data_IF_292740504514
#
_entry.id   IF_292740504514
#
_cell.length_a   1.000
_cell.length_b   1.000
_cell.length_c   1.000
_cell.angle_alpha   90.00
_cell.angle_beta   90.00
_cell.angle_gamma   90.00
#
_symmetry.space_group_name_H-M   'P 1'
#
loop_
_entity.id
_entity.type
_entity.pdbx_description
1 polymer ?
#
# COMPACT_ATOMS: atom_id res chain seq x y z
N UNK A 1 33.28 -14.07 2.99
CA UNK A 1 34.13 -13.14 4.13
C UNK A 1 32.86 -12.91 5.30
N UNK A 2 33.72 -13.27 6.62
CA UNK A 2 33.64 -13.29 7.86
C UNK A 2 33.38 -12.02 8.54
N UNK A 3 32.04 -11.32 9.18
CA UNK A 3 32.08 -10.19 9.95
C UNK A 3 31.02 -10.45 10.82
N UNK A 4 31.88 -10.07 11.95
CA UNK A 4 31.49 -10.73 13.44
C UNK A 4 30.07 -9.82 14.02
N UNK A 5 29.34 -10.50 15.24
CA UNK A 5 29.13 -9.49 16.45
C UNK A 5 28.47 -8.37 16.20
N UNK A 6 27.04 -8.09 16.33
CA UNK A 6 26.46 -6.77 16.59
C UNK A 6 25.77 -7.36 18.65
N UNK A 7 26.32 -6.43 18.76
CA UNK A 7 25.75 -6.11 20.18
C UNK A 7 24.72 -5.14 20.00
N UNK A 8 23.64 -5.58 21.18
CA UNK A 8 22.51 -5.42 21.40
C UNK A 8 22.72 -4.31 22.45
N UNK A 9 22.38 -3.04 22.09
CA UNK A 9 22.16 -1.93 23.14
C UNK A 9 21.27 -2.00 23.19
N UNK A 10 20.23 -2.33 24.21
CA UNK A 10 18.76 -1.87 24.96
C UNK A 10 19.08 -0.67 25.39
N UNK A 11 18.26 0.67 24.67
CA UNK A 11 18.39 2.12 25.06
C UNK A 11 16.55 1.70 25.38
N UNK A 12 16.45 2.16 26.94
CA UNK A 12 14.94 1.99 27.23
C UNK A 12 14.86 3.39 27.41
N UNK A 13 14.18 4.25 26.65
CA UNK A 13 13.54 5.72 26.93
C UNK A 13 12.15 5.09 27.63
N UNK A 14 12.25 5.87 29.04
CA UNK A 14 11.26 5.50 30.26
C UNK A 14 10.40 7.30 29.90
N UNK A 15 9.09 6.77 29.13
CA UNK A 15 7.73 7.52 29.63
C UNK A 15 7.50 7.52 30.66
N UNK A 16 7.31 8.61 31.63
CA UNK A 16 6.25 8.17 33.15
C UNK A 16 4.85 8.18 33.10
N UNK A 17 4.59 7.09 32.81
CA UNK A 17 2.92 7.26 33.61
C UNK A 17 2.67 6.16 34.58
N UNK A 18 2.50 6.75 35.86
CA UNK A 18 2.54 6.01 37.17
C UNK A 18 1.62 4.92 37.15
N UNK A 19 1.98 4.03 38.54
CA UNK A 19 1.80 2.62 38.22
C UNK A 19 0.23 1.79 38.72
N UNK A 20 0.23 0.95 38.03
CA UNK A 20 -0.67 -0.15 38.43
C UNK A 20 0.22 -1.50 38.20
N UNK A 21 0.78 -1.97 39.67
CA UNK A 21 1.71 -3.50 39.84
C UNK A 21 0.63 -4.58 39.87
N UNK A 22 1.20 -5.18 38.42
CA UNK A 22 0.63 -6.67 38.29
C UNK A 22 2.29 -7.68 38.51
N UNK A 23 2.15 -8.23 39.87
CA UNK A 23 3.27 -9.25 39.96
C UNK A 23 2.86 -10.40 39.46
N UNK A 24 3.92 -11.15 38.59
CA UNK A 24 3.76 -12.40 38.40
C UNK A 24 5.00 -12.66 38.31
N UNK A 25 5.16 -13.47 39.49
CA UNK A 25 6.61 -14.41 40.07
C UNK A 25 6.82 -15.20 38.94
N UNK A 26 7.73 -16.14 38.23
CA UNK A 26 8.21 -17.44 37.79
C UNK A 26 9.35 -17.75 38.08
N UNK A 27 10.20 -19.08 38.16
CA UNK A 27 9.36 -20.50 38.67
C UNK A 27 10.36 -21.04 39.59
N UNK A 28 9.72 -21.67 40.46
CA UNK A 28 10.26 -22.81 41.68
C UNK A 28 9.95 -23.98 40.68
N UNK A 29 10.96 -24.76 40.94
CA UNK A 29 10.79 -26.50 40.81
C UNK A 29 10.14 -26.87 42.29
N UNK A 30 9.08 -28.01 42.61
CA UNK A 30 9.14 -29.37 41.62
C UNK A 30 7.87 -30.33 42.07
N UNK A 31 7.26 -31.31 41.99
CA UNK A 31 6.82 -32.88 42.57
C UNK A 31 5.17 -32.39 42.70
N UNK A 32 4.70 -33.74 41.48
CA UNK A 32 3.55 -34.53 42.18
C UNK A 32 2.23 -33.25 42.90
N UNK A 33 1.56 -33.24 41.32
CA UNK A 33 -0.09 -33.03 41.72
C UNK A 33 -0.82 -32.45 40.42
N UNK A 34 -1.64 -33.02 39.41
CA UNK A 34 -2.38 -32.73 38.43
C UNK A 34 -2.96 -31.44 38.33
N UNK A 35 -2.82 -31.12 37.84
CA UNK A 35 -2.74 -29.45 37.30
C UNK A 35 -4.10 -28.80 38.00
N UNK A 36 -3.83 -28.13 39.06
CA UNK A 36 -5.16 -27.08 39.34
C UNK A 36 -6.13 -26.45 38.17
N UNK A 37 -7.08 -26.77 37.66
CA UNK A 37 -7.77 -26.13 36.54
C UNK A 37 -7.55 -24.58 37.16
N UNK A 38 -6.93 -24.17 36.09
CA UNK A 38 -6.94 -22.62 35.82
C UNK A 38 -8.43 -22.00 36.05
N UNK A 39 -8.80 -21.58 36.97
CA UNK A 39 -10.04 -21.20 37.22
C UNK A 39 -10.29 -20.50 35.74
N UNK A 40 -11.32 -20.52 35.17
CA UNK A 40 -11.69 -19.87 34.12
C UNK A 40 -12.24 -18.35 34.11
N UNK A 41 -11.75 -17.38 33.94
CA UNK A 41 -11.98 -15.76 34.11
C UNK A 41 -13.41 -15.66 34.15
N UNK A 42 -14.28 -14.70 35.14
CA UNK A 42 -15.18 -14.81 36.03
C UNK A 42 -15.97 -14.40 34.63
N UNK A 43 -17.27 -15.04 34.29
CA UNK A 43 -18.16 -14.70 33.20
C UNK A 43 -18.60 -13.63 33.00
N UNK A 44 -18.20 -12.82 33.60
CA UNK A 44 -18.96 -11.35 34.11
C UNK A 44 -18.17 -10.49 34.41
N UNK A 45 -17.13 -10.31 34.62
CA UNK A 45 -16.16 -8.92 34.80
C UNK A 45 -16.09 -8.14 33.61
N UNK A 46 -16.82 -7.12 33.67
CA UNK A 46 -17.28 -6.18 32.74
C UNK A 46 -15.21 -5.79 31.86
N UNK A 47 -14.99 -5.98 30.83
CA UNK A 47 -14.23 -5.93 30.38
C UNK A 47 -14.39 -4.87 29.73
N UNK A 48 -13.03 -4.01 30.24
CA UNK A 48 -13.16 -2.38 29.93
C UNK A 48 -12.92 -1.47 31.32
N UNK A 49 -12.51 -0.25 31.18
CA UNK A 49 -12.55 0.45 32.26
C UNK A 49 -13.66 1.96 31.62
N UNK A 50 -14.82 2.03 32.99
CA UNK A 50 -15.68 3.15 32.89
C UNK A 50 -14.84 3.98 32.86
N UNK A 51 -14.78 5.47 31.99
CA UNK A 51 -14.21 6.95 32.06
C UNK A 51 -15.06 7.90 31.17
N UNK A 52 -15.12 8.95 31.81
CA UNK A 52 -15.80 10.18 30.98
C UNK A 52 -17.46 9.55 30.40
N UNK A 53 -18.28 8.77 31.55
CA UNK A 53 -19.20 8.79 30.85
C UNK A 53 -18.86 7.28 29.30
N UNK A 54 -18.53 6.76 29.30
CA UNK A 54 -18.14 5.78 28.12
C UNK A 54 -17.56 4.30 29.09
N UNK A 55 -17.54 3.25 28.70
CA UNK A 55 -17.25 1.70 28.86
C UNK A 55 -16.60 1.93 27.95
N UNK A 56 -14.57 1.60 27.81
CA UNK A 56 -13.63 1.28 27.00
C UNK A 56 -13.14 0.14 27.09
N UNK A 57 -12.97 0.03 25.99
CA UNK A 57 -12.58 -1.49 25.58
C UNK A 57 -10.94 -1.00 24.39
N UNK A 58 -10.02 -1.34 24.79
CA UNK A 58 -8.86 -1.03 23.84
C UNK A 58 -8.12 -2.03 24.32
N UNK A 59 -7.39 -2.75 22.95
CA UNK A 59 -6.10 -3.53 22.77
C UNK A 59 -5.02 -3.43 21.57
N UNK A 60 -3.98 -3.50 21.96
CA UNK A 60 -3.37 -3.27 21.00
C UNK A 60 -2.05 -4.74 20.98
N UNK A 61 -2.10 -5.03 20.08
CA UNK A 61 -1.17 -6.14 19.62
C UNK A 61 0.55 -5.63 18.88
N UNK A 62 1.07 -6.15 19.40
CA UNK A 62 2.54 -5.90 19.12
C UNK A 62 3.45 -7.34 18.83
N UNK A 63 4.07 -6.94 17.62
CA UNK A 63 5.17 -8.28 17.22
C UNK A 63 6.27 -7.94 15.35
N UNK A 64 6.61 -8.76 15.48
CA UNK A 64 7.74 -8.64 14.19
C UNK A 64 7.72 -9.61 13.56
N UNK A 65 8.45 -9.34 12.34
CA UNK A 65 8.86 -10.42 11.32
C UNK A 65 10.49 -10.80 11.20
N UNK A 66 11.19 -11.39 11.44
CA UNK A 66 12.44 -11.19 10.95
C UNK A 66 12.08 -12.11 9.63
N UNK A 67 12.72 -12.31 8.32
CA UNK A 67 13.28 -12.70 7.01
C UNK A 67 14.44 -12.50 6.92
N UNK A 68 14.66 -13.85 6.17
CA UNK A 68 15.98 -14.53 6.18
C UNK A 68 16.05 -14.36 4.59
N UNK A 69 16.84 -14.27 3.23
CA UNK A 69 16.54 -14.21 2.12
C UNK A 69 18.09 -14.11 1.99
N UNK A 70 17.81 -15.34 0.95
CA UNK A 70 19.33 -15.91 0.07
C UNK A 70 18.85 -16.11 -1.28
N UNK A 71 19.88 -15.24 -2.15
CA UNK A 71 19.60 -14.82 -3.01
C UNK A 71 18.61 -13.73 -3.73
N UNK A 72 18.10 -13.48 -4.79
CA UNK A 72 17.38 -12.38 -5.40
C UNK A 72 17.11 -11.73 -4.46
N UNK A 73 17.01 -11.03 -4.16
CA UNK A 73 15.70 -9.87 -3.07
C UNK A 73 14.82 -9.19 -3.73
N UNK A 74 15.25 -8.57 -5.22
CA UNK A 74 14.34 -8.30 -6.16
C UNK A 74 13.02 -9.60 -6.28
N UNK A 75 13.59 -10.47 -6.39
CA UNK A 75 12.31 -12.02 -7.04
C UNK A 75 11.62 -11.97 -5.76
N UNK A 76 12.44 -12.10 -3.98
CA UNK A 76 11.62 -12.39 -2.92
C UNK A 76 10.45 -11.14 -2.78
N UNK A 77 11.06 -9.75 -3.24
CA UNK A 77 10.40 -8.52 -3.29
C UNK A 77 8.81 -9.28 -4.02
N UNK A 78 8.99 -9.77 -5.47
CA UNK A 78 8.42 -9.47 -6.14
C UNK A 78 6.94 -10.94 -5.54
N UNK A 79 7.71 -11.99 -5.27
CA UNK A 79 6.71 -13.28 -4.95
C UNK A 79 6.27 -12.51 -3.44
N UNK A 80 6.82 -12.12 -2.40
CA UNK A 80 6.03 -12.16 -1.43
C UNK A 80 6.43 -10.67 -0.36
N UNK A 81 7.20 -9.68 -0.55
CA UNK A 81 7.60 -8.53 -0.25
C UNK A 81 7.09 -8.65 1.30
N UNK A 82 7.85 -8.96 2.28
CA UNK A 82 7.15 -9.25 3.85
C UNK A 82 8.58 -8.77 3.89
N UNK A 83 9.02 -7.72 4.52
CA UNK A 83 10.14 -6.99 5.24
C UNK A 83 10.10 -7.48 6.69
N UNK A 84 11.52 -7.61 7.13
CA UNK A 84 12.04 -7.89 8.72
C UNK A 84 11.61 -6.37 9.37
N UNK A 85 10.89 -6.33 10.59
CA UNK A 85 10.50 -5.35 11.37
C UNK A 85 9.72 -5.40 12.38
N UNK A 86 9.77 -4.26 13.47
CA UNK A 86 8.94 -4.27 14.30
C UNK A 86 6.88 -4.32 13.96
N UNK A 87 6.04 -4.71 14.42
CA UNK A 87 4.77 -4.38 13.75
C UNK A 87 3.80 -4.20 14.79
N UNK A 88 2.65 -3.62 14.49
CA UNK A 88 1.53 -3.52 15.60
C UNK A 88 0.55 -4.36 14.47
N UNK A 89 0.64 -5.52 14.46
CA UNK A 89 -0.27 -6.36 14.19
C UNK A 89 -1.99 -6.39 14.13
N UNK A 90 -2.29 -5.75 15.51
CA UNK A 90 -3.98 -5.42 15.18
C UNK A 90 -4.34 -4.30 16.41
N UNK A 91 -5.14 -3.07 16.31
CA UNK A 91 -5.46 -2.45 17.18
C UNK A 91 -6.91 -2.26 17.11
N UNK A 92 -7.81 -2.80 18.49
CA UNK A 92 -9.08 -1.96 18.76
C UNK A 92 -9.44 -1.31 19.53
N UNK A 93 -10.35 -0.67 19.20
CA UNK A 93 -10.61 0.49 20.40
C UNK A 93 -12.65 0.15 19.94
N UNK A 94 -13.33 0.19 21.32
CA UNK A 94 -14.48 -0.07 21.45
C UNK A 94 -14.99 0.84 22.38
N UNK A 95 -15.43 2.09 22.06
CA UNK A 95 -16.48 2.88 23.53
C UNK A 95 -17.92 2.85 22.91
N UNK A 96 -18.60 2.55 24.30
CA UNK A 96 -19.77 2.34 24.40
C UNK A 96 -20.41 3.71 25.19
N UNK A 97 -21.14 4.50 24.92
CA UNK A 97 -22.08 5.50 26.20
C UNK A 97 -22.87 4.66 26.94
N UNK A 98 -22.49 5.02 28.75
CA UNK A 98 -23.25 5.09 29.54
C UNK A 98 -24.88 5.43 29.43
N UNK A 99 -24.32 6.92 29.34
CA UNK A 99 -25.19 8.20 29.51
C UNK A 99 -26.20 8.18 28.50
N UNK A 100 -25.83 7.87 27.33
CA UNK A 100 -26.08 8.72 25.86
C UNK A 100 -26.34 10.11 25.35
N UNK A 101 -25.70 10.66 26.60
CA UNK A 101 -25.35 12.26 26.41
C UNK A 101 -24.49 12.75 25.39
N UNK A 102 -23.55 11.99 25.09
CA UNK A 102 -22.13 12.30 24.57
C UNK A 102 -22.46 12.73 23.06
N UNK A 103 -20.81 12.77 22.30
CA UNK A 103 -21.21 13.15 20.97
C UNK A 103 -22.00 11.98 19.86
N UNK A 104 -21.52 10.77 20.66
CA UNK A 104 -21.86 9.55 20.30
C UNK A 104 -21.85 8.50 21.13
N UNK A 105 -22.61 7.71 21.00
CA UNK A 105 -23.41 6.29 21.69
C UNK A 105 -22.39 5.21 21.29
N UNK A 106 -21.46 5.24 20.32
CA UNK A 106 -20.94 4.15 19.77
C UNK A 106 -20.01 4.40 19.21
N UNK A 107 -18.78 3.88 19.59
CA UNK A 107 -17.38 4.36 18.65
C UNK A 107 -16.66 2.59 18.20
N UNK A 108 -16.15 2.25 17.15
CA UNK A 108 -15.32 1.19 17.48
C UNK A 108 -14.44 1.94 16.54
N UNK A 109 -12.85 1.28 15.89
CA UNK A 109 -11.45 1.58 16.00
C UNK A 109 -11.20 0.57 15.49
N UNK A 110 -10.69 -0.27 14.86
CA UNK A 110 -9.77 -1.66 14.37
C UNK A 110 -8.94 -0.89 13.12
N UNK A 111 -7.60 -1.47 13.50
CA UNK A 111 -6.59 -1.17 12.56
C UNK A 111 -5.37 -2.22 12.16
N UNK A 112 -4.62 -2.78 11.31
CA UNK A 112 -4.09 -4.09 11.09
C UNK A 112 -2.55 -3.41 10.47
N UNK A 113 -1.67 -4.18 9.89
CA UNK A 113 -0.65 -4.28 8.99
C UNK A 113 0.10 -2.84 8.98
N UNK A 114 0.67 -2.05 10.31
CA UNK A 114 1.45 -1.33 10.17
C UNK A 114 3.03 -1.67 10.85
N UNK A 115 3.66 -0.82 10.62
CA UNK A 115 5.45 -1.42 10.91
C UNK A 115 6.02 -2.19 9.23
N UNK A 116 5.79 -1.97 8.13
CA UNK A 116 6.25 -2.24 7.02
C UNK A 116 5.58 -3.73 6.06
N UNK A 117 4.49 -3.77 6.22
CA UNK A 117 3.36 -4.87 5.49
C UNK A 117 2.89 -4.21 4.15
N UNK A 118 3.22 -5.47 3.19
CA UNK A 118 2.81 -4.53 1.78
C UNK A 118 1.36 -4.04 1.81
N UNK A 119 0.35 -4.66 2.81
CA UNK A 119 -1.22 -4.19 3.09
C UNK A 119 -1.55 -3.73 4.35
N UNK A 120 -2.37 -2.87 4.72
CA UNK A 120 -2.80 -2.21 5.64
C UNK A 120 -3.73 -1.57 6.25
N UNK A 121 -4.44 -1.50 7.02
CA UNK A 121 -6.37 -1.15 7.18
C UNK A 121 -6.63 -0.40 8.26
N UNK A 122 -7.42 0.45 8.37
CA UNK A 122 -7.56 0.87 9.05
C UNK A 122 -9.46 1.70 8.95
N UNK A 123 -10.40 1.09 9.73
CA UNK A 123 -11.60 1.22 10.00
C UNK A 123 -12.40 1.89 11.41
N UNK A 124 -12.99 2.92 11.16
CA UNK A 124 -13.76 3.36 12.09
C UNK A 124 -15.29 3.80 11.81
N UNK A 125 -15.91 3.45 13.15
CA UNK A 125 -17.35 3.44 13.13
C UNK A 125 -18.02 4.30 14.17
N UNK A 126 -18.57 5.84 13.89
CA UNK A 126 -19.46 6.17 15.05
C UNK A 126 -20.77 6.52 14.88
N UNK A 127 -21.38 5.95 15.79
CA UNK A 127 -22.83 6.44 15.59
C UNK A 127 -23.59 6.85 17.07
N UNK A 128 -24.60 7.80 16.40
CA UNK A 128 -25.39 8.64 17.23
C UNK A 128 -26.92 8.05 17.40
N UNK A 129 -27.74 7.54 18.05
CA UNK A 129 -28.82 6.68 17.93
C UNK A 129 -29.94 7.63 17.23
N UNK A 130 -30.33 7.20 15.92
CA UNK A 130 -31.39 8.06 15.27
C UNK A 130 -31.02 9.37 14.89
N UNK A 131 -29.56 10.08 14.97
CA UNK A 131 -28.56 11.42 14.55
C UNK A 131 -27.72 11.39 13.59
N UNK A 132 -27.11 10.13 13.54
CA UNK A 132 -25.97 10.06 12.38
C UNK A 132 -25.09 8.69 12.42
N UNK A 133 -24.65 7.96 11.52
CA UNK A 133 -23.71 7.06 11.25
C UNK A 133 -22.66 7.07 10.64
N UNK A 134 -21.47 7.35 10.96
CA UNK A 134 -20.54 7.92 10.12
C UNK A 134 -19.47 6.35 10.49
N UNK A 135 -19.11 6.42 9.07
CA UNK A 135 -17.91 5.01 8.75
C UNK A 135 -16.71 5.66 8.22
N UNK A 136 -15.69 5.50 8.37
CA UNK A 136 -14.34 5.70 7.90
C UNK A 136 -13.62 4.72 7.23
N UNK A 137 -13.31 3.94 6.24
CA UNK A 137 -12.25 3.30 6.00
C UNK A 137 -10.80 3.45 5.40
N UNK A 138 -9.76 3.04 5.76
CA UNK A 138 -8.66 3.12 5.54
C UNK A 138 -7.44 1.64 4.94
N UNK A 139 -7.44 1.64 3.62
CA UNK A 139 -6.60 0.51 3.02
C UNK A 139 -5.50 0.76 1.94
N UNK A 140 -4.72 0.28 2.24
CA UNK A 140 -3.32 0.47 1.29
C UNK A 140 -2.46 -0.57 1.02
N UNK A 141 -2.55 -0.61 -0.37
CA UNK A 141 -1.73 -2.06 -0.73
C UNK A 141 -0.27 -1.69 -1.67
N UNK A 142 0.49 -2.46 -1.76
CA UNK A 142 1.88 -2.44 -2.21
C UNK A 142 2.04 -3.42 -3.20
N UNK A 143 2.07 -3.09 -4.48
CA UNK A 143 2.53 -3.93 -5.43
C UNK A 143 3.61 -3.53 -5.67
N UNK A 144 4.72 -4.70 -5.85
CA UNK A 144 5.92 -5.16 -6.36
C UNK A 144 6.52 -5.80 -7.78
N UNK A 145 7.43 -5.62 -8.69
CA UNK A 145 7.63 -6.37 -9.59
C UNK A 145 8.77 -6.03 -10.07
N UNK A 146 9.82 -7.07 -9.60
CA UNK A 146 11.02 -7.09 -10.27
C UNK A 146 11.91 -8.36 -10.93
N UNK A 147 11.00 -8.81 -11.83
CA UNK A 147 11.42 -10.09 -11.69
C UNK A 147 12.21 -9.94 -13.48
N UNK A 148 13.45 -10.93 -13.57
CA UNK A 148 14.20 -10.49 -14.61
C UNK A 148 14.19 -11.43 -15.97
N UNK A 149 13.45 -12.83 -15.42
CA UNK A 149 13.51 -14.22 -16.08
C UNK A 149 12.65 -13.95 -17.21
N UNK A 150 11.68 -12.91 -17.70
CA UNK A 150 10.85 -12.63 -18.73
C UNK A 150 11.88 -12.23 -19.89
N UNK A 151 13.39 -12.31 -19.92
CA UNK A 151 14.40 -12.59 -20.70
C UNK A 151 15.12 -11.44 -20.83
N UNK A 152 16.59 -11.99 -19.98
CA UNK A 152 18.12 -10.76 -20.45
C UNK A 152 17.38 -10.02 -22.16
N UNK A 153 18.06 -9.09 -22.19
CA UNK A 153 17.76 -8.60 -24.03
C UNK A 153 19.05 -9.54 -24.11
N UNK A 154 18.92 -9.62 -25.70
CA UNK A 154 19.60 -10.42 -26.60
C UNK A 154 21.41 -9.55 -26.99
N UNK A 155 21.93 -9.59 -25.42
CA UNK A 155 22.95 -8.79 -25.72
C UNK A 155 23.88 -10.02 -25.09
N UNK A 156 24.83 -10.73 -25.68
CA UNK A 156 25.16 -11.55 -25.78
C UNK A 156 26.66 -11.41 -24.82
N UNK A 157 27.25 -11.98 -24.05
CA UNK A 157 28.27 -12.00 -22.64
C UNK A 157 29.63 -11.36 -23.72
N UNK A 158 29.49 -11.70 -25.02
CA UNK A 158 31.01 -11.25 -25.48
C UNK A 158 30.81 -10.19 -26.53
N UNK A 159 29.57 -9.50 -26.05
CA UNK A 159 29.61 -8.04 -26.49
C UNK A 159 30.61 -7.09 -26.03
N UNK A 160 30.79 -5.64 -26.87
CA UNK A 160 31.82 -5.18 -26.56
C UNK A 160 31.11 -3.53 -26.04
N UNK A 161 30.63 -3.03 -25.40
CA UNK A 161 30.49 -3.54 -23.77
C UNK A 161 29.70 -4.17 -23.60
N UNK A 162 29.75 -5.20 -22.22
CA UNK A 162 28.58 -6.21 -21.81
C UNK A 162 27.77 -5.31 -21.67
N UNK A 163 26.59 -5.66 -21.27
CA UNK A 163 25.26 -4.58 -21.05
C UNK A 163 24.63 -5.89 -19.89
N UNK A 164 24.63 -5.92 -19.21
CA UNK A 164 23.20 -6.85 -18.84
C UNK A 164 22.26 -5.78 -18.20
N UNK A 165 21.13 -6.56 -18.77
CA UNK A 165 19.90 -5.73 -17.77
C UNK A 165 19.39 -6.90 -16.61
N UNK A 166 19.85 -5.85 -15.64
CA UNK A 166 19.41 -6.62 -14.02
C UNK A 166 17.90 -6.46 -13.38
N UNK A 167 17.26 -5.23 -13.98
CA UNK A 167 16.33 -5.05 -13.47
C UNK A 167 15.10 -5.75 -14.44
N UNK A 168 13.86 -6.05 -14.36
CA UNK A 168 12.66 -6.01 -14.84
C UNK A 168 12.50 -4.69 -15.87
N UNK A 169 12.55 -4.76 -17.23
CA UNK A 169 12.36 -3.63 -17.96
C UNK A 169 10.63 -3.27 -17.65
N UNK A 170 9.92 -3.65 -17.10
CA UNK A 170 8.84 -3.63 -16.93
C UNK A 170 8.49 -3.66 -15.30
N UNK A 171 9.65 -3.55 -14.34
CA UNK A 171 9.42 -3.29 -12.99
C UNK A 171 8.20 -2.08 -12.66
N UNK A 172 8.09 -2.35 -11.75
CA UNK A 172 7.04 -1.38 -10.75
C UNK A 172 7.08 -1.58 -9.11
N UNK A 173 7.21 -0.20 -8.38
CA UNK A 173 6.59 -0.43 -6.93
C UNK A 173 5.73 0.64 -6.95
N UNK A 174 4.43 -0.15 -6.39
CA UNK A 174 3.16 0.88 -7.16
C UNK A 174 2.64 0.93 -5.51
N UNK A 175 2.00 2.14 -4.97
CA UNK A 175 1.37 2.44 -3.87
C UNK A 175 -0.17 2.27 -4.26
N UNK A 176 -1.55 1.67 -3.70
CA UNK A 176 -2.59 1.51 -3.89
C UNK A 176 -3.33 2.39 -2.98
N UNK A 177 -3.49 3.35 -2.25
CA UNK A 177 -4.46 3.69 -1.28
C UNK A 177 -6.14 3.87 -1.66
N UNK A 178 -7.02 3.43 -0.90
CA UNK A 178 -8.39 3.60 -0.74
C UNK A 178 -8.30 4.21 0.37
N UNK A 179 -9.49 5.09 0.44
CA UNK A 179 -10.38 5.80 1.44
C UNK A 179 -11.83 5.95 1.06
N UNK A 180 -12.46 5.38 2.00
CA UNK A 180 -13.87 5.60 1.80
C UNK A 180 -14.30 6.23 3.55
N UNK A 181 -15.12 7.23 2.84
CA UNK A 181 -16.20 7.82 4.09
C UNK A 181 -17.65 7.47 3.53
N UNK A 182 -18.48 7.36 4.91
CA UNK A 182 -19.98 7.19 4.80
C UNK A 182 -20.29 8.12 5.98
N UNK A 183 -21.60 8.93 5.54
CA UNK A 183 -22.26 9.39 6.37
C UNK A 183 -23.69 9.23 6.26
N UNK A 184 -24.86 8.81 7.39
CA UNK A 184 -25.87 8.26 7.27
C UNK A 184 -26.21 9.47 8.22
N UNK A 185 -27.19 10.59 7.72
CA UNK A 185 -28.39 11.09 8.75
C UNK A 185 -29.06 10.81 8.79
N UNK A 186 -30.11 10.59 10.21
CA UNK A 186 -31.30 10.60 10.82
C UNK A 186 -31.85 9.13 10.28
N UNK A 187 -30.90 8.31 10.64
CA UNK A 187 -31.05 6.75 10.38
C UNK A 187 -32.45 6.31 11.24
N UNK A 188 -32.93 5.40 10.44
CA UNK A 188 -34.48 5.11 11.26
C UNK A 188 -35.12 6.32 11.33
N UNK A 189 -35.19 7.51 10.71
CA UNK A 189 -36.50 8.31 10.41
C UNK A 189 -37.38 8.47 9.62
N UNK A 190 -38.38 9.11 9.40
CA UNK A 190 -38.89 9.38 8.71
C UNK A 190 -38.26 9.78 7.14
N UNK A 191 -36.78 10.84 7.09
CA UNK A 191 -36.29 11.08 5.94
C UNK A 191 -34.99 11.14 6.83
N UNK A 192 -34.11 10.20 5.62
CA UNK A 192 -32.88 9.59 5.65
C UNK A 192 -32.11 10.02 4.83
N UNK A 193 -30.54 10.71 4.93
CA UNK A 193 -29.58 11.30 4.05
C UNK A 193 -28.87 10.44 4.16
N UNK A 194 -27.90 9.66 2.80
CA UNK A 194 -26.65 8.92 2.62
C UNK A 194 -25.77 9.97 1.78
N UNK A 195 -24.36 9.91 2.55
CA UNK A 195 -23.47 11.17 1.79
C UNK A 195 -22.06 9.68 1.63
N UNK A 196 -21.90 9.18 0.34
CA UNK A 196 -20.56 8.67 0.73
C UNK A 196 -19.60 8.93 -0.65
N UNK A 197 -18.40 8.92 0.12
CA UNK A 197 -17.30 9.52 -0.98
C UNK A 197 -16.13 8.34 -0.48
N UNK A 198 -16.12 8.07 -1.93
CA UNK A 198 -14.41 7.02 -2.11
C UNK A 198 -13.20 7.09 -3.06
N UNK A 199 -12.21 7.35 -2.36
CA UNK A 199 -10.93 7.39 -3.38
C UNK A 199 -10.12 6.43 -3.54
N UNK A 200 -9.56 6.27 -4.72
CA UNK A 200 -8.88 4.89 -4.77
C UNK A 200 -7.49 5.92 -6.25
N UNK A 201 -6.59 5.95 -5.25
CA UNK A 201 -5.22 6.24 -5.77
C UNK A 201 -4.33 5.45 -6.08
N UNK A 202 -3.61 5.05 -6.99
CA UNK A 202 -2.43 4.39 -7.44
C UNK A 202 -1.63 5.02 -7.93
N UNK A 203 -0.38 5.68 -7.35
CA UNK A 203 0.67 5.56 -7.59
C UNK A 203 2.44 5.47 -7.03
N UNK A 204 3.18 5.54 -8.57
CA UNK A 204 4.59 4.57 -8.04
C UNK A 204 5.46 4.85 -9.21
N UNK A 205 6.80 4.46 -9.28
CA UNK A 205 7.36 4.65 -10.51
C UNK A 205 7.23 3.36 -10.97
N UNK A 206 7.30 3.05 -12.43
CA UNK A 206 6.77 1.48 -12.94
C UNK A 206 7.64 2.36 -14.64
N UNK A 207 7.99 1.11 -15.13
CA UNK A 207 8.70 1.04 -16.35
C UNK A 207 8.20 0.68 -17.20
N UNK A 208 8.05 0.78 -18.55
CA UNK A 208 7.84 0.13 -19.68
C UNK A 208 8.89 0.00 -21.07
N UNK A 209 8.84 -0.38 -22.38
CA UNK A 209 9.12 -0.15 -23.12
C UNK A 209 8.40 0.26 -24.41
N UNK A 210 9.40 0.89 -25.59
CA UNK A 210 8.26 0.94 -26.87
C UNK A 210 9.74 0.68 -27.52
N UNK A 211 9.11 0.11 -29.04
CA UNK A 211 9.86 -0.69 -29.92
C UNK A 211 9.54 0.24 -31.24
N UNK A 212 10.56 1.35 -31.44
CA UNK A 212 10.24 2.65 -32.66
C UNK A 212 11.94 2.11 -33.00
N UNK A 213 12.07 1.09 -34.05
CA UNK A 213 13.38 1.07 -34.50
C UNK A 213 14.28 0.15 -34.12
N UNK A 214 14.70 0.42 -32.61
CA UNK A 214 15.40 -0.26 -31.41
C UNK A 214 14.45 -0.08 -30.60
N UNK A 215 14.06 -0.89 -29.38
CA UNK A 215 13.43 -1.06 -27.57
C UNK A 215 13.71 0.02 -26.57
N UNK A 216 12.86 0.76 -26.87
CA UNK A 216 13.71 1.72 -25.71
C UNK A 216 13.30 1.27 -24.13
N UNK A 217 13.88 1.69 -23.06
CA UNK A 217 13.07 1.80 -21.63
C UNK A 217 12.73 3.25 -21.60
N UNK A 218 11.91 3.12 -21.08
CA UNK A 218 10.69 4.19 -21.01
C UNK A 218 10.74 3.95 -19.07
N UNK A 219 10.65 5.68 -18.24
CA UNK A 219 9.54 5.56 -17.44
C UNK A 219 8.75 5.86 -17.08
N UNK A 220 7.75 4.74 -16.40
CA UNK A 220 6.27 5.70 -16.75
C UNK A 220 5.16 5.36 -15.17
N UNK A 221 6.03 6.73 -14.63
CA UNK A 221 5.33 7.03 -13.38
C UNK A 221 3.65 6.49 -13.01
N UNK A 222 3.14 5.34 -12.55
CA UNK A 222 1.91 5.36 -12.49
C UNK A 222 1.36 6.92 -11.93
N UNK A 223 0.14 7.12 -12.37
CA UNK A 223 -0.58 8.14 -11.32
C UNK A 223 -2.03 8.41 -11.93
N UNK A 224 -2.92 7.52 -11.26
CA UNK A 224 -4.42 7.39 -11.45
C UNK A 224 -4.87 7.73 -9.97
N UNK A 225 -6.24 8.10 -10.19
CA UNK A 225 -7.02 8.18 -9.21
C UNK A 225 -8.41 8.33 -9.71
N UNK A 226 -9.24 7.49 -8.73
CA UNK A 226 -10.73 7.51 -9.60
C UNK A 226 -11.39 8.26 -7.84
N UNK A 227 -12.09 8.91 -7.90
CA UNK A 227 -13.68 9.29 -6.99
C UNK A 227 -14.88 8.86 -6.97
N UNK A 228 -15.57 8.76 -6.14
CA UNK A 228 -16.97 8.40 -6.32
C UNK A 228 -17.37 8.95 -5.34
N UNK A 229 -18.53 9.91 -5.26
CA UNK A 229 -19.54 10.55 -4.61
C UNK A 229 -20.95 9.68 -4.99
N UNK A 230 -21.57 9.52 -3.56
CA UNK A 230 -22.48 8.62 -3.58
C UNK A 230 -23.56 9.29 -2.86
N UNK A 231 -24.67 9.59 -3.51
CA UNK A 231 -25.96 10.67 -2.47
C UNK A 231 -26.89 9.79 -2.59
N UNK A 232 -27.46 9.65 -1.33
CA UNK A 232 -28.97 8.89 -1.17
C UNK A 232 -29.50 9.78 -0.35
N UNK A 233 -31.01 9.48 -0.31
CA UNK A 233 -32.59 10.19 -0.10
C UNK A 233 -33.34 9.11 0.23
N UNK A 234 -33.76 8.70 1.33
CA UNK A 234 -34.76 7.18 1.64
C UNK A 234 -36.22 8.28 2.33
N UNK A 235 -37.14 8.52 1.91
CA UNK A 235 -38.50 9.00 2.43
C UNK A 235 -39.47 7.94 3.13
N UNK A 236 -39.36 7.88 4.28
CA UNK A 236 -40.67 6.79 4.65
C UNK A 236 -41.81 7.59 4.52
N UNK A 237 -42.97 7.34 3.36
CA UNK A 237 -44.52 8.42 3.65
C UNK A 237 -45.06 7.65 4.66
N UNK A 238 -45.24 6.50 4.26
CA UNK A 238 -46.34 5.74 5.85
C UNK A 238 -45.69 4.40 6.05
N UNK A 239 -46.11 3.20 6.51
CA UNK A 239 -45.74 2.52 7.25
C UNK A 239 -45.26 1.03 6.36
N UNK A 240 -45.90 1.55 4.53
CA UNK A 240 -45.58 0.43 3.92
C UNK A 240 -44.80 0.89 2.70
N UNK A 241 -45.00 2.33 2.49
CA UNK A 241 -44.69 3.04 1.34
C UNK A 241 -43.07 3.97 1.68
N UNK A 242 -41.96 3.50 1.02
CA UNK A 242 -41.04 4.28 0.87
C UNK A 242 -39.97 4.41 -0.37
N UNK A 243 -40.25 5.69 -0.87
CA UNK A 243 -39.26 6.14 -1.95
C UNK A 243 -38.01 6.37 -1.83
N UNK A 244 -37.16 6.04 -2.41
CA UNK A 244 -35.57 6.23 -2.79
C UNK A 244 -35.58 6.76 -3.92
N UNK A 245 -34.22 7.72 -3.37
CA UNK A 245 -33.74 8.20 -4.56
C UNK A 245 -32.14 8.07 -4.36
N UNK A 246 -31.21 7.27 -5.19
CA UNK A 246 -30.23 7.39 -5.39
C UNK A 246 -29.06 8.07 -6.40
N UNK A 247 -28.11 8.73 -6.30
CA UNK A 247 -27.39 9.20 -7.10
C UNK A 247 -25.84 8.57 -7.08
N UNK A 248 -25.42 8.56 -8.43
CA UNK A 248 -23.29 7.94 -7.94
C UNK A 248 -22.78 8.86 -9.11
N UNK A 249 -21.61 8.94 -8.69
CA UNK A 249 -20.92 10.33 -10.10
C UNK A 249 -19.57 9.69 -9.65
N UNK A 250 -18.56 9.40 -10.52
CA UNK A 250 -17.49 8.41 -10.89
C UNK A 250 -16.55 9.78 -11.58
N UNK A 251 -15.49 10.27 -11.14
CA UNK A 251 -14.26 10.95 -12.01
C UNK A 251 -13.08 10.08 -11.64
N UNK A 252 -12.53 9.26 -12.58
CA UNK A 252 -11.34 8.77 -13.02
C UNK A 252 -10.60 10.29 -13.68
N UNK A 253 -9.38 10.10 -13.53
CA UNK A 253 -7.92 10.88 -13.59
C UNK A 253 -6.96 10.08 -13.80
N UNK A 254 -6.62 10.07 -14.93
CA UNK A 254 -5.05 9.21 -14.99
C UNK A 254 -4.01 10.31 -15.57
N UNK A 255 -2.51 10.36 -14.81
CA UNK A 255 -1.66 11.59 -15.36
C UNK A 255 -0.48 10.59 -15.25
N UNK A 256 -0.27 9.38 -15.74
CA UNK A 256 0.73 9.11 -16.64
C UNK A 256 1.11 9.38 -17.65
N UNK A 257 2.35 9.53 -17.76
CA UNK A 257 3.74 10.40 -18.84
C UNK A 257 4.71 9.03 -18.67
N UNK A 258 5.31 9.50 -19.48
CA UNK A 258 6.53 8.49 -20.71
C UNK A 258 7.68 9.35 -20.81
N UNK A 259 8.42 8.99 -19.90
CA UNK A 259 10.22 9.39 -20.16
C UNK A 259 11.11 8.50 -20.88
N UNK A 260 11.88 8.56 -21.78
CA UNK A 260 13.39 8.21 -22.09
C UNK A 260 13.81 7.75 -20.46
N UNK A 261 14.21 6.66 -20.27
CA UNK A 261 14.82 6.29 -19.04
C UNK A 261 16.31 5.89 -19.32
N UNK A 262 17.69 6.78 -18.70
CA UNK A 262 18.54 6.13 -19.27
C UNK A 262 19.01 5.05 -19.19
N UNK A 263 19.71 4.18 -20.63
CA UNK A 263 19.79 2.80 -20.41
C UNK A 263 21.13 2.51 -21.09
N UNK A 264 22.45 2.37 -20.52
CA UNK A 264 23.60 2.50 -21.54
C UNK A 264 23.50 3.30 -22.67
N UNK A 265 23.33 4.80 -22.27
CA UNK A 265 23.82 5.72 -22.87
C UNK A 265 25.42 5.66 -23.38
N UNK A 266 25.42 5.89 -25.29
CA UNK A 266 26.95 5.98 -25.33
C UNK A 266 26.74 7.79 -25.98
N UNK A 267 27.92 8.37 -25.84
CA UNK A 267 27.62 9.48 -26.33
C UNK A 267 28.13 9.44 -28.26
N UNK A 268 27.73 9.77 -28.65
CA UNK A 268 27.82 10.47 -30.36
C UNK A 268 29.34 11.15 -30.33
N UNK A 269 30.38 11.02 -31.62
CA UNK A 269 31.26 11.77 -31.64
C UNK A 269 31.38 13.71 -30.94
N UNK A 270 30.10 13.85 -31.56
CA UNK A 270 29.85 15.17 -30.74
C UNK A 270 29.55 15.58 -29.35
N UNK A 271 29.60 14.50 -28.54
CA UNK A 271 29.33 14.67 -27.05
C UNK A 271 27.94 14.27 -26.75
N UNK A 272 26.95 14.21 -28.07
CA UNK A 272 25.49 13.94 -27.13
C UNK A 272 25.17 12.53 -27.15
N UNK A 273 24.13 12.09 -25.80
CA UNK A 273 23.90 10.89 -25.16
C UNK A 273 23.10 10.47 -26.30
N UNK A 274 23.45 8.88 -26.97
CA UNK A 274 22.16 8.31 -27.78
C UNK A 274 22.12 6.97 -27.40
N UNK A 275 20.80 6.38 -26.79
CA UNK A 275 20.23 5.19 -26.26
C UNK A 275 20.16 4.73 -27.33
N UNK A 276 20.82 3.06 -27.27
CA UNK A 276 20.33 2.21 -28.63
C UNK A 276 19.41 0.90 -28.21
N UNK A 277 18.96 1.28 -27.01
CA UNK A 277 18.26 0.31 -26.29
C UNK A 277 18.12 -0.90 -25.55
N UNK A 278 17.43 -1.73 -25.05
CA UNK A 278 17.20 -2.86 -24.37
C UNK A 278 17.97 -3.91 -25.11
N UNK A 279 17.97 -4.87 -26.58
CA UNK A 279 18.69 -4.80 -27.15
C UNK A 279 19.67 -4.17 -28.19
N UNK A 280 20.70 -4.45 -27.84
CA UNK A 280 21.77 -3.73 -28.88
C UNK A 280 22.50 -4.28 -29.73
N UNK A 281 22.66 -5.64 -29.38
CA UNK A 281 23.67 -6.83 -30.00
C UNK A 281 23.11 -7.71 -30.47
N UNK A 282 21.50 -7.53 -31.25
CA UNK A 282 21.07 -9.03 -31.32
C UNK A 282 21.10 -9.03 -32.86
N UNK A 283 22.80 -9.01 -33.74
CA UNK A 283 23.01 -8.98 -34.87
C UNK A 283 22.26 -8.07 -35.98
N UNK A 284 21.45 -7.35 -35.88
CA UNK A 284 20.80 -6.03 -36.72
C UNK A 284 20.41 -4.73 -36.00
N UNK A 285 20.18 -4.96 -34.53
CA UNK A 285 19.64 -3.71 -33.75
C UNK A 285 20.51 -3.47 -32.87
N UNK A 286 21.29 -2.11 -32.79
CA UNK A 286 20.76 -0.80 -33.26
C UNK A 286 21.29 -0.99 -35.22
N UNK A 287 21.85 -1.27 -34.99
CA UNK A 287 22.91 -1.71 -36.44
C UNK A 287 24.20 -2.72 -36.35
N UNK A 288 24.65 -3.15 -37.69
CA UNK A 288 25.85 -4.28 -37.71
C UNK A 288 27.14 -3.65 -36.53
N UNK A 289 27.33 -2.08 -36.33
CA UNK A 289 28.55 -1.85 -36.23
C UNK A 289 27.97 -0.75 -34.96
N UNK A 290 27.49 -0.80 -33.69
CA UNK A 290 26.73 0.48 -33.17
C UNK A 290 28.09 1.28 -32.52
N UNK A 291 29.05 0.40 -31.95
CA UNK A 291 30.01 1.57 -31.38
C UNK A 291 31.38 1.48 -32.53
N UNK A 292 31.93 2.84 -32.68
CA UNK A 292 33.33 2.66 -33.60
C UNK A 292 34.01 3.80 -33.06
N UNK A 293 35.29 3.51 -32.87
CA UNK A 293 36.37 4.61 -31.98
C UNK A 293 36.07 4.61 -30.55
N UNK A 294 34.94 4.14 -29.99
CA UNK A 294 34.76 4.41 -28.35
C UNK A 294 32.89 5.05 -28.33
N UNK A 295 33.08 6.17 -29.39
CA UNK A 295 31.39 6.57 -29.86
C UNK A 295 30.59 5.45 -30.68
N UNK A 296 29.45 6.58 -30.58
CA UNK A 296 27.99 5.99 -31.22
C UNK A 296 28.16 6.32 -32.20
N UNK A 297 28.09 5.05 -33.40
CA UNK A 297 28.00 5.36 -34.55
C UNK A 297 26.56 5.85 -35.17
N UNK A 298 26.93 7.19 -35.57
CA UNK A 298 25.10 7.87 -36.48
C UNK A 298 24.73 7.29 -37.32
N UNK A 299 24.93 6.45 -37.83
CA UNK A 299 24.04 5.54 -38.69
C UNK A 299 23.18 4.73 -38.27
N UNK A 300 23.42 4.41 -36.73
CA UNK A 300 22.87 3.46 -36.06
C UNK A 300 21.21 4.42 -35.42
N UNK A 301 20.08 3.05 -35.56
CA UNK A 301 19.21 3.31 -34.52
C UNK A 301 18.83 3.35 -33.14
N UNK A 302 18.24 4.88 -32.80
CA UNK A 302 18.70 4.91 -31.52
C UNK A 302 18.11 6.16 -30.71
N UNK A 303 17.80 6.30 -29.97
CA UNK A 303 17.03 7.38 -29.13
C UNK A 303 17.58 8.53 -28.49
N UNK A 304 17.54 9.77 -28.60
CA UNK A 304 17.78 10.78 -28.28
C UNK A 304 17.21 11.65 -26.95
N UNK A 305 15.64 11.08 -27.21
CA UNK A 305 14.79 11.60 -26.57
C UNK A 305 13.91 10.71 -26.54
N UNK A 306 12.68 10.78 -25.65
CA UNK A 306 11.07 10.11 -25.58
C UNK A 306 10.56 11.42 -24.77
N UNK A 307 9.31 11.72 -25.07
CA UNK A 307 8.24 11.97 -24.11
C UNK A 307 7.09 12.09 -24.58
N UNK A 308 6.13 11.56 -23.43
CA UNK A 308 4.43 11.49 -24.36
C UNK A 308 3.46 11.42 -23.10
N UNK A 309 2.63 11.96 -23.26
CA UNK A 309 1.50 12.37 -22.12
C UNK A 309 0.34 12.28 -22.46
N UNK A 310 -0.21 11.40 -21.65
CA UNK A 310 -1.69 10.91 -22.12
C UNK A 310 -2.38 10.75 -20.97
N UNK A 311 -2.70 12.04 -20.16
CA UNK A 311 -3.86 12.76 -19.13
C UNK A 311 -5.22 12.12 -19.61
N UNK A 312 -5.82 11.48 -18.56
CA UNK A 312 -7.12 11.04 -18.93
C UNK A 312 -7.98 11.38 -18.26
N UNK A 313 -9.19 12.39 -18.68
CA UNK A 313 -10.47 12.48 -17.41
C UNK A 313 -11.80 11.78 -18.05
N UNK A 314 -12.17 11.12 -17.19
CA UNK A 314 -13.73 10.88 -17.58
C UNK A 314 -14.66 11.31 -16.27
N UNK A 315 -15.63 11.38 -16.89
CA UNK A 315 -16.49 11.85 -15.61
C UNK A 315 -18.25 10.92 -16.13
N UNK A 316 -18.62 10.00 -15.22
CA UNK A 316 -19.55 8.82 -14.94
C UNK A 316 -20.72 9.27 -14.31
N UNK A 317 -21.89 9.91 -14.57
CA UNK A 317 -23.11 10.18 -13.87
C UNK A 317 -23.23 8.05 -14.03
N UNK A 318 -24.19 7.94 -12.65
CA UNK A 318 -25.20 6.96 -13.04
C UNK A 318 -26.44 7.09 -11.75
N UNK A 319 -27.78 6.93 -11.93
CA UNK A 319 -28.85 7.09 -11.47
C UNK A 319 -29.50 5.34 -11.23
#
# INVERSE_FOLDING_TARGET
MKVKEVLLFSATAVLFVSPIRSLAQGPGQTTDGLPVSAQAPPKNAAEGIESGGYRIQQSVEFGGRITDTTGSVPMYDTLTNLQSGPRILEQSLSMQSLTHEGLFDSLTASSFGWGGDASNAARLRIVKYRLYNFTASFRRDQSYFNYDLFANPLNPPTATPVVNVNDSPHAYYNGRRMYDFGLTLFPQRRFSVLLDYSRNRVEGPSFSSVHEGTDALLFQPLNTTLNQYRFGLTWRIDRHTTANFNENLQLSKGDTSYSLTPFNSVPLPNGTPVEFGLPWFNGSSPCAVPIVAGAANPVCNGYFAFAHNVSARRFRPSR
#
